data_IF_907452307294
#
_entry.id   IF_907452307294
#
_cell.length_a   1.000
_cell.length_b   1.000
_cell.length_c   1.000
_cell.angle_alpha   90.00
_cell.angle_beta   90.00
_cell.angle_gamma   90.00
#
_symmetry.space_group_name_H-M   'P 1'
#
loop_
_entity.id
_entity.type
_entity.pdbx_description
1 polymer ?
#
# COMPACT_ATOMS: atom_id res chain seq x y z
N UNK A 1 11.48 -5.11 16.85
CA UNK A 1 10.37 -3.65 16.87
C UNK A 1 9.31 -4.29 16.56
N UNK A 2 8.57 -3.80 17.67
CA UNK A 2 6.80 -4.43 17.12
C UNK A 2 6.20 -2.70 16.77
N UNK A 3 5.99 -2.40 15.62
CA UNK A 3 5.52 -1.29 15.35
C UNK A 3 4.13 -0.93 15.84
N UNK A 4 4.11 -0.06 16.37
CA UNK A 4 2.70 0.24 17.08
C UNK A 4 1.85 0.83 16.44
N UNK A 5 1.67 0.53 15.34
CA UNK A 5 0.83 0.81 14.10
C UNK A 5 -0.85 0.32 14.87
N UNK A 6 -1.35 1.60 14.79
CA UNK A 6 -2.92 1.74 15.14
C UNK A 6 -4.17 0.88 14.28
N UNK A 7 -4.50 0.29 14.84
CA UNK A 7 -5.97 -0.36 13.85
C UNK A 7 -6.98 0.30 13.69
N UNK A 8 -7.39 0.67 12.02
CA UNK A 8 -8.39 1.76 11.77
C UNK A 8 -9.50 1.17 11.17
N UNK A 9 -10.54 1.61 11.97
CA UNK A 9 -11.78 1.56 11.33
C UNK A 9 -12.46 1.71 9.79
N UNK A 10 -12.61 1.27 9.40
CA UNK A 10 -13.73 1.37 8.11
C UNK A 10 -14.49 2.62 8.06
N UNK A 11 -14.30 3.98 7.05
CA UNK A 11 -15.07 5.16 7.11
C UNK A 11 -16.79 4.26 6.23
N UNK A 12 -16.46 3.14 5.84
CA UNK A 12 -17.96 2.98 5.03
C UNK A 12 -18.69 2.17 5.60
N UNK A 13 -18.00 0.68 6.62
CA UNK A 13 -18.55 -0.18 7.29
C UNK A 13 -18.56 -0.11 8.76
N UNK A 14 -17.99 0.69 9.31
CA UNK A 14 -17.46 0.89 10.80
C UNK A 14 -16.53 -0.38 11.20
N UNK A 15 -15.94 -0.99 10.37
CA UNK A 15 -15.18 -2.50 11.04
C UNK A 15 -14.18 -1.69 11.35
N UNK A 16 -13.60 -2.35 12.34
CA UNK A 16 -12.03 -2.34 12.82
C UNK A 16 -11.53 -3.37 12.32
N UNK A 17 -10.13 -2.85 11.59
CA UNK A 17 -9.13 -3.84 10.51
C UNK A 17 -7.92 -3.41 11.55
N UNK A 18 -6.85 -4.56 11.29
CA UNK A 18 -5.96 -4.61 11.38
C UNK A 18 -4.77 -3.35 10.95
N UNK A 19 -3.80 -2.91 11.66
CA UNK A 19 -3.01 -1.49 11.20
C UNK A 19 -2.34 -1.68 9.93
N UNK A 20 -2.36 -3.22 9.47
CA UNK A 20 -1.39 -3.41 8.23
C UNK A 20 -2.38 -3.66 6.82
N UNK A 21 -3.74 -3.94 7.45
CA UNK A 21 -4.23 -3.90 5.95
C UNK A 21 -4.60 -2.55 4.94
N UNK A 22 -4.69 -2.48 3.91
CA UNK A 22 -4.56 -1.49 3.06
C UNK A 22 -5.78 -1.78 2.67
N UNK A 23 -6.38 -2.31 2.23
CA UNK A 23 -8.11 -2.18 2.66
C UNK A 23 -8.86 -3.05 3.87
N UNK A 24 -10.75 -2.89 4.02
CA UNK A 24 -11.10 -3.14 4.66
C UNK A 24 -11.65 -4.78 4.92
N UNK A 25 -11.49 -6.00 5.72
CA UNK A 25 -11.52 -6.89 5.22
C UNK A 25 -13.00 -7.36 5.28
N UNK A 26 -14.04 -6.46 5.54
CA UNK A 26 -15.77 -6.80 5.42
C UNK A 26 -15.97 -6.22 4.20
N UNK A 27 -15.59 -4.91 3.24
CA UNK A 27 -16.10 -4.26 2.77
C UNK A 27 -15.28 -4.14 0.83
N UNK A 28 -13.92 -3.82 1.72
CA UNK A 28 -13.13 -4.00 0.68
C UNK A 28 -13.07 -2.69 0.63
N UNK A 29 -13.64 -1.55 1.23
CA UNK A 29 -12.89 0.12 1.05
C UNK A 29 -11.65 0.10 1.48
N UNK A 30 -10.80 0.95 1.21
CA UNK A 30 -9.59 1.41 0.61
C UNK A 30 -9.01 1.90 2.15
N UNK A 31 -8.07 1.36 2.88
CA UNK A 31 -7.47 2.36 3.94
C UNK A 31 -7.60 3.85 3.92
N UNK A 32 -8.15 4.96 4.71
CA UNK A 32 -8.05 6.25 4.29
C UNK A 32 -6.63 7.02 4.45
N UNK A 33 -5.91 6.43 5.39
CA UNK A 33 -4.28 7.08 5.58
C UNK A 33 -3.67 5.94 4.94
N UNK A 34 -3.84 4.74 4.14
CA UNK A 34 -2.71 4.21 3.49
C UNK A 34 -2.59 4.76 1.97
N UNK A 35 -1.51 5.42 1.68
CA UNK A 35 -0.92 5.88 1.20
C UNK A 35 -0.92 4.99 -0.38
N UNK A 36 -1.11 5.85 -1.39
CA UNK A 36 -0.35 5.29 -2.64
C UNK A 36 1.00 5.49 -2.84
N UNK A 37 1.93 4.15 -2.30
CA UNK A 37 2.92 3.86 -1.99
C UNK A 37 3.63 4.56 -3.63
N UNK A 38 3.73 5.16 -4.38
CA UNK A 38 4.17 6.00 -5.53
C UNK A 38 5.61 5.40 -5.58
N UNK A 39 6.45 4.56 -6.04
CA UNK A 39 7.73 3.88 -6.31
C UNK A 39 8.21 4.33 -7.58
N UNK A 40 9.04 5.23 -7.77
CA UNK A 40 9.38 5.12 -9.63
C UNK A 40 10.50 3.34 -9.53
N UNK A 41 10.20 2.96 -10.55
CA UNK A 41 11.41 2.01 -10.87
C UNK A 41 12.84 2.41 -11.49
N UNK A 42 13.65 1.93 -10.57
CA UNK A 42 14.84 2.73 -11.03
C UNK A 42 15.78 2.46 -12.03
N UNK A 43 14.78 1.22 -12.95
CA UNK A 43 15.61 0.49 -14.28
C UNK A 43 14.75 1.52 -15.35
N UNK A 44 13.55 1.72 -14.96
CA UNK A 44 12.75 2.51 -16.43
C UNK A 44 12.42 3.75 -16.07
N UNK A 45 11.97 4.52 -14.83
CA UNK A 45 11.80 5.47 -14.54
C UNK A 45 10.07 5.64 -14.23
N UNK A 46 9.32 4.27 -14.36
CA UNK A 46 8.23 4.52 -14.35
C UNK A 46 7.40 4.51 -12.94
N UNK A 47 6.54 5.08 -12.88
CA UNK A 47 5.71 5.69 -11.33
C UNK A 47 4.89 4.32 -11.36
N UNK A 48 4.61 3.69 -10.21
CA UNK A 48 3.91 2.45 -10.08
C UNK A 48 3.38 2.69 -8.54
N UNK A 49 2.61 1.94 -7.93
CA UNK A 49 2.20 1.49 -6.42
C UNK A 49 3.18 0.73 -5.76
N UNK A 50 4.12 0.45 -6.36
CA UNK A 50 4.94 -0.41 -5.91
C UNK A 50 4.72 -2.28 -6.56
N UNK A 51 4.99 -3.11 -6.00
CA UNK A 51 4.46 -4.34 -6.05
C UNK A 51 6.32 -5.59 -6.25
N UNK A 52 5.68 -6.59 -6.17
CA UNK A 52 7.27 -7.68 -6.56
C UNK A 52 8.19 -6.92 -7.54
N UNK A 53 7.57 -6.98 -8.90
CA UNK A 53 8.61 -6.69 -10.21
C UNK A 53 7.48 -4.90 -10.67
N UNK A 54 8.77 -4.66 -11.64
CA UNK A 54 8.01 -3.49 -12.21
C UNK A 54 6.99 -3.98 -13.08
N UNK A 55 5.67 -3.73 -13.65
CA UNK A 55 4.73 -4.17 -14.14
C UNK A 55 5.21 -3.70 -15.94
N UNK A 56 5.92 -2.72 -16.16
CA UNK A 56 6.44 -2.62 -17.46
C UNK A 56 8.01 -2.88 -17.53
N UNK A 57 9.11 -3.48 -16.90
CA UNK A 57 10.21 -3.99 -17.70
C UNK A 57 10.44 -5.19 -16.76
N UNK A 58 9.69 -5.31 -15.60
CA UNK A 58 10.39 -6.52 -14.69
C UNK A 58 11.28 -6.66 -13.40
N UNK A 59 12.01 -5.21 -14.09
CA UNK A 59 12.43 -5.10 -12.83
C UNK A 59 12.24 -5.22 -11.69
N UNK A 60 13.23 -5.70 -10.27
CA UNK A 60 13.05 -5.67 -9.20
C UNK A 60 13.53 -4.41 -8.14
N UNK A 61 13.94 -3.57 -8.62
CA UNK A 61 14.76 -2.73 -7.94
C UNK A 61 13.89 -1.27 -8.38
N UNK A 62 13.56 -0.70 -7.01
CA UNK A 62 12.66 0.36 -6.80
C UNK A 62 13.42 1.81 -6.03
N UNK A 63 13.28 2.83 -6.24
CA UNK A 63 13.50 4.13 -5.96
C UNK A 63 12.22 4.72 -4.88
N UNK A 64 12.57 4.48 -3.82
CA UNK A 64 11.32 5.14 -2.58
C UNK A 64 11.46 6.94 -3.02
N UNK A 65 10.21 7.51 -3.42
CA UNK A 65 9.99 8.40 -3.62
C UNK A 65 9.50 9.64 -2.26
#
# INVERSE_FOLDING_TARGET
MSDPRTPWTCPKCQAENDPDFTHCRLCGEKHPEGGDVEVACASCGTKHPGGTCCPLCGSKEFLQL
#
